data_IF_832832101406
#
_entry.id   IF_832832101406
#
_cell.length_a   1.000
_cell.length_b   1.000
_cell.length_c   1.000
_cell.angle_alpha   90.00
_cell.angle_beta   90.00
_cell.angle_gamma   90.00
#
_symmetry.space_group_name_H-M   'P 1'
#
loop_
_entity.id
_entity.type
_entity.pdbx_description
1 polymer ?
#
# COMPACT_ATOMS: atom_id res chain seq x y z
N UNK A 1 20.60 -8.73 -20.49
CA UNK A 1 20.97 -7.18 -20.68
C UNK A 1 20.61 -6.51 -19.89
N UNK A 2 21.55 -6.21 -18.98
CA UNK A 2 21.28 -4.82 -17.91
C UNK A 2 22.16 -3.65 -18.49
N UNK A 3 20.64 -2.79 -18.37
CA UNK A 3 20.58 -1.51 -19.16
C UNK A 3 21.21 -0.71 -17.60
N UNK A 4 22.69 -0.53 -17.82
CA UNK A 4 23.54 0.22 -16.64
C UNK A 4 23.00 1.48 -16.75
N UNK A 5 22.66 1.88 -15.52
CA UNK A 5 22.15 3.73 -15.97
C UNK A 5 23.31 4.22 -16.00
N UNK A 6 24.00 5.11 -16.62
CA UNK A 6 24.65 6.05 -16.88
C UNK A 6 25.17 6.73 -15.51
N UNK A 7 26.94 6.28 -14.88
CA UNK A 7 27.14 6.68 -13.63
C UNK A 7 27.17 8.02 -12.87
N UNK A 8 26.69 8.99 -13.83
CA UNK A 8 26.40 10.52 -13.76
C UNK A 8 24.75 10.47 -12.89
N UNK A 9 23.54 9.94 -13.75
CA UNK A 9 22.37 9.72 -13.68
C UNK A 9 22.46 9.19 -11.89
N UNK A 10 23.34 8.24 -11.94
CA UNK A 10 22.91 7.60 -10.62
C UNK A 10 23.48 8.64 -9.66
N UNK A 11 24.65 9.31 -9.37
CA UNK A 11 25.02 10.06 -8.35
C UNK A 11 24.03 11.09 -8.20
N UNK A 12 23.54 11.84 -9.25
CA UNK A 12 22.88 12.99 -9.13
C UNK A 12 21.30 12.46 -8.73
N UNK A 13 20.62 11.13 -8.81
CA UNK A 13 19.28 10.61 -8.75
C UNK A 13 19.50 10.36 -6.95
N UNK A 14 20.84 9.77 -6.36
CA UNK A 14 21.33 9.50 -5.26
C UNK A 14 21.49 11.06 -4.22
N UNK A 15 21.95 11.86 -4.70
CA UNK A 15 21.93 13.23 -4.33
C UNK A 15 20.65 13.93 -4.13
N UNK A 16 19.79 13.52 -5.15
CA UNK A 16 18.18 14.21 -4.76
C UNK A 16 17.85 13.47 -3.91
N UNK A 17 17.69 11.90 -4.02
CA UNK A 17 17.45 10.88 -2.56
C UNK A 17 17.68 10.92 -1.46
N UNK A 18 18.26 11.41 -1.16
CA UNK A 18 19.61 11.80 0.15
C UNK A 18 18.86 13.18 0.64
N UNK A 19 18.71 14.14 -0.42
CA UNK A 19 18.23 15.52 0.21
C UNK A 19 16.33 14.86 0.85
N UNK A 20 15.89 14.49 0.21
CA UNK A 20 14.88 14.06 0.27
C UNK A 20 14.11 13.64 1.56
N UNK A 21 15.30 12.20 1.69
CA UNK A 21 15.43 11.53 2.86
C UNK A 21 15.63 12.59 4.31
N UNK A 22 16.70 13.46 3.99
CA UNK A 22 16.92 14.05 4.84
C UNK A 22 15.96 14.67 5.73
N UNK A 23 14.92 15.28 4.95
CA UNK A 23 14.06 16.22 5.50
C UNK A 23 12.81 15.44 6.03
N UNK A 24 12.65 13.81 6.37
CA UNK A 24 12.05 13.09 7.21
C UNK A 24 11.61 14.08 8.59
N UNK A 25 10.24 14.26 8.97
CA UNK A 25 10.39 15.25 10.27
C UNK A 25 9.19 13.72 10.94
N UNK A 26 8.83 13.25 10.78
CA UNK A 26 8.46 12.03 11.57
C UNK A 26 8.82 10.51 10.91
N UNK A 27 9.27 10.08 12.49
CA UNK A 27 9.90 8.62 12.31
C UNK A 27 11.45 9.05 12.22
N UNK A 28 12.13 7.32 12.27
CA UNK A 28 13.71 7.15 12.17
C UNK A 28 13.70 6.28 11.15
N UNK A 29 14.46 6.86 9.80
CA UNK A 29 15.18 5.78 9.01
C UNK A 29 16.52 5.33 9.08
N UNK A 30 16.28 4.50 9.24
CA UNK A 30 18.45 3.63 9.12
C UNK A 30 18.54 3.00 7.76
N UNK A 31 19.10 3.99 6.92
CA UNK A 31 19.50 2.99 5.31
C UNK A 31 20.62 2.20 5.52
N UNK A 32 21.24 1.21 4.83
CA UNK A 32 22.44 0.90 4.92
C UNK A 32 22.89 0.73 3.52
N UNK A 33 23.27 1.27 2.53
CA UNK A 33 23.39 0.86 1.26
C UNK A 33 25.10 0.17 0.76
N UNK A 34 24.70 -1.26 -0.17
CA UNK A 34 25.56 -1.63 -0.31
C UNK A 34 25.86 -1.38 -1.61
N UNK A 35 26.41 -0.72 -2.19
CA UNK A 35 27.53 0.28 -3.35
C UNK A 35 29.18 -0.15 -3.06
N UNK A 36 29.24 -1.19 -4.50
CA UNK A 36 30.74 -1.86 -4.48
C UNK A 36 31.94 -2.43 -2.98
N UNK A 37 30.64 -3.11 -2.44
CA UNK A 37 31.03 -3.96 -1.13
C UNK A 37 31.45 -3.13 -0.06
N UNK A 38 30.95 -1.56 -0.41
CA UNK A 38 31.25 -0.68 1.24
C UNK A 38 29.77 -0.63 1.47
N UNK A 39 29.94 -0.47 2.90
CA UNK A 39 28.50 -0.66 3.42
C UNK A 39 28.44 0.76 4.27
N UNK A 40 27.95 1.51 3.71
CA UNK A 40 27.50 2.81 4.41
C UNK A 40 26.43 3.38 5.49
N UNK A 41 26.13 2.86 6.48
CA UNK A 41 25.31 2.97 7.34
C UNK A 41 24.94 5.00 6.97
N UNK A 42 23.16 5.48 7.10
CA UNK A 42 23.01 6.79 6.42
C UNK A 42 21.69 6.02 7.66
N UNK A 43 21.63 7.72 8.50
CA UNK A 43 20.06 7.62 9.57
C UNK A 43 19.67 8.77 9.28
N UNK A 44 18.44 8.75 8.79
CA UNK A 44 17.49 10.11 8.62
C UNK A 44 16.41 10.25 9.35
N UNK A 45 15.82 11.35 9.51
CA UNK A 45 14.28 11.61 10.36
C UNK A 45 15.12 12.41 12.14
N UNK A 46 14.66 12.31 13.00
CA UNK A 46 14.89 13.11 14.60
C UNK A 46 15.57 12.10 15.26
N UNK A 47 16.59 12.06 15.31
CA UNK A 47 17.79 12.16 16.38
C UNK A 47 17.74 11.97 17.47
N UNK A 48 16.89 12.73 18.11
CA UNK A 48 16.12 12.78 19.73
C UNK A 48 15.29 11.88 19.93
N UNK A 49 15.61 10.53 20.14
CA UNK A 49 14.61 9.34 20.80
C UNK A 49 13.97 9.82 21.93
N UNK A 50 13.09 11.17 21.65
CA UNK A 50 12.21 11.60 23.28
C UNK A 50 11.25 11.19 23.14
N UNK A 51 10.62 10.48 22.05
CA UNK A 51 9.05 9.74 21.92
C UNK A 51 9.38 8.47 21.76
N UNK A 52 8.99 7.70 22.47
CA UNK A 52 9.14 6.16 21.95
C UNK A 52 8.25 5.27 21.36
N UNK A 53 7.47 5.99 20.70
CA UNK A 53 5.98 6.15 20.05
C UNK A 53 6.56 5.66 18.50
N UNK A 54 7.99 6.48 17.75
CA UNK A 54 7.93 6.98 16.37
C UNK A 54 8.29 5.61 15.53
N UNK A 55 8.11 5.32 14.74
CA UNK A 55 8.04 4.41 13.85
C UNK A 55 9.68 4.04 13.14
N UNK A 56 10.46 2.94 13.61
CA UNK A 56 12.34 2.70 13.13
C UNK A 56 11.78 1.80 12.11
N UNK A 57 12.59 1.80 10.51
CA UNK A 57 12.85 0.49 9.89
C UNK A 57 14.26 0.89 9.11
N UNK A 58 15.58 -0.07 8.87
CA UNK A 58 16.32 -0.14 8.38
C UNK A 58 15.96 -0.75 6.54
N UNK A 59 16.57 0.01 5.70
CA UNK A 59 16.74 -0.11 4.32
C UNK A 59 17.95 -0.60 3.72
N UNK A 60 17.99 -1.26 2.55
CA UNK A 60 19.15 -0.79 1.47
C UNK A 60 18.22 -1.07 0.06
N UNK A 61 18.35 -0.01 -0.75
CA UNK A 61 18.05 0.39 -2.29
C UNK A 61 18.34 0.79 -3.62
N UNK A 62 17.21 0.47 -4.64
CA UNK A 62 17.27 0.84 -5.93
C UNK A 62 15.70 0.53 -5.80
N UNK A 63 15.25 1.37 -6.24
CA UNK A 63 13.76 0.97 -6.86
C UNK A 63 12.81 0.35 -5.91
N UNK A 64 12.39 0.91 -4.77
CA UNK A 64 11.62 0.59 -3.73
C UNK A 64 11.19 -0.64 -3.33
N UNK A 65 9.66 -0.60 -4.44
CA UNK A 65 8.90 -1.66 -4.44
C UNK A 65 9.21 -2.62 -5.39
N UNK A 66 9.68 -2.31 -6.45
CA UNK A 66 10.81 -3.71 -7.54
C UNK A 66 11.76 -4.14 -6.75
N UNK A 67 12.42 -3.92 -6.18
CA UNK A 67 13.57 -4.40 -5.10
C UNK A 67 13.16 -4.92 -4.10
N UNK A 68 12.35 -4.48 -3.63
CA UNK A 68 11.81 -5.41 -2.47
C UNK A 68 11.29 -6.64 -3.01
N UNK A 69 10.03 -6.71 -3.89
CA UNK A 69 9.96 -7.47 -4.58
C UNK A 69 11.10 -8.60 -5.39
N UNK A 70 12.02 -7.81 -5.73
CA UNK A 70 13.18 -8.98 -6.43
C UNK A 70 14.24 -9.31 -5.14
N UNK A 71 13.70 -8.75 -3.94
CA UNK A 71 14.81 -9.13 -2.80
C UNK A 71 16.23 -8.59 -2.55
N UNK A 72 15.89 -7.19 -3.61
CA UNK A 72 17.44 -6.99 -3.78
C UNK A 72 17.60 -5.26 -2.35
N UNK A 73 16.21 -5.17 -1.63
CA UNK A 73 16.28 -4.57 -0.57
C UNK A 73 15.24 -5.67 0.47
N UNK A 74 16.22 -5.25 1.84
CA UNK A 74 15.57 -6.15 3.05
C UNK A 74 15.16 -4.59 4.00
N UNK A 75 13.78 -4.83 4.60
CA UNK A 75 13.47 -3.82 5.67
C UNK A 75 12.73 -5.05 7.10
N UNK A 76 13.44 -4.50 7.96
CA UNK A 76 12.64 -5.28 9.38
C UNK A 76 11.57 -5.05 9.37
N UNK A 77 10.74 -3.72 9.40
CA UNK A 77 9.27 -3.28 10.18
C UNK A 77 8.86 -2.87 8.39
N UNK A 78 8.18 -3.68 7.37
CA UNK A 78 7.67 -3.01 6.29
C UNK A 78 6.69 -1.81 6.79
N UNK A 79 5.35 -2.41 7.93
CA UNK A 79 4.57 -1.52 8.53
C UNK A 79 5.36 -0.07 8.78
N UNK A 80 5.99 -0.11 9.58
CA UNK A 80 6.82 1.10 10.42
C UNK A 80 7.16 2.04 9.23
N UNK A 81 7.82 1.62 8.21
CA UNK A 81 8.43 2.14 6.70
C UNK A 81 7.27 2.76 5.98
N UNK A 82 6.10 1.75 5.80
CA UNK A 82 5.17 2.92 4.80
C UNK A 82 4.52 3.39 5.90
N UNK A 83 4.40 3.37 7.14
CA UNK A 83 4.17 4.38 8.17
C UNK A 83 4.80 5.50 8.23
N UNK A 84 5.86 5.89 7.72
CA UNK A 84 7.11 6.90 7.92
C UNK A 84 7.10 7.65 6.54
N UNK A 85 6.69 6.87 5.58
CA UNK A 85 6.40 7.68 4.04
C UNK A 85 4.48 8.10 3.83
N UNK A 86 4.01 7.61 4.72
CA UNK A 86 2.45 8.25 5.05
C UNK A 86 2.48 9.50 5.62
N UNK A 87 2.80 9.47 6.68
CA UNK A 87 3.13 10.63 7.70
C UNK A 87 4.17 11.93 7.29
N UNK A 88 4.58 11.54 5.89
CA UNK A 88 5.93 12.50 5.51
C UNK A 88 5.29 12.59 4.19
N UNK A 89 4.27 12.24 3.73
CA UNK A 89 3.67 12.21 2.17
C UNK A 89 4.03 13.51 1.60
N UNK A 90 3.65 14.30 2.05
CA UNK A 90 4.02 15.88 1.85
C UNK A 90 5.29 16.07 0.65
N UNK A 91 6.60 15.45 2.05
CA UNK A 91 7.90 15.59 1.48
C UNK A 91 8.38 14.82 0.00
N UNK A 92 7.47 13.53 -0.16
CA UNK A 92 7.45 12.46 -0.64
C UNK A 92 6.07 12.61 -2.41
N UNK A 93 5.11 13.21 -2.15
CA UNK A 93 4.03 12.92 -3.17
C UNK A 93 3.98 14.49 -3.70
N UNK A 94 4.77 15.43 -3.70
CA UNK A 94 4.84 16.62 -4.38
C UNK A 94 6.32 16.61 -5.28
N UNK A 95 6.38 15.34 -6.25
CA UNK A 95 7.10 15.86 -7.32
C UNK A 95 6.92 16.83 -8.30
N UNK A 96 8.05 17.23 -8.68
CA UNK A 96 7.95 18.78 -9.63
C UNK A 96 6.40 18.62 -10.36
N UNK A 97 5.82 19.35 -10.13
CA UNK A 97 4.27 19.94 -11.21
C UNK A 97 4.61 19.71 -12.43
N UNK A 98 5.68 19.57 -13.42
CA UNK A 98 6.10 19.58 -14.38
C UNK A 98 5.95 18.33 -14.70
N UNK A 99 6.54 17.09 -14.00
CA UNK A 99 6.02 15.71 -14.39
C UNK A 99 4.81 14.74 -13.53
N UNK A 100 4.36 15.93 -13.38
CA UNK A 100 2.61 15.90 -13.09
C UNK A 100 1.80 15.78 -14.33
N UNK A 101 2.53 16.84 -15.22
CA UNK A 101 1.48 16.79 -16.02
C UNK A 101 1.79 15.96 -17.41
N UNK A 102 3.09 14.99 -17.31
CA UNK A 102 3.45 14.48 -18.58
C UNK A 102 2.24 13.02 -18.39
N UNK A 103 1.83 12.23 -17.40
CA UNK A 103 0.63 11.47 -17.30
C UNK A 103 -0.43 11.62 -17.51
N UNK A 104 -0.66 13.01 -17.33
CA UNK A 104 -2.44 13.39 -17.69
C UNK A 104 -2.15 13.83 -19.07
N UNK A 105 -1.30 14.18 -20.13
CA UNK A 105 -0.46 14.74 -21.28
C UNK A 105 -1.11 13.30 -21.52
N UNK A 106 -0.15 11.98 -21.55
CA UNK A 106 -0.42 10.55 -22.22
C UNK A 106 -1.62 10.14 -22.03
N UNK A 107 -2.63 10.71 -20.53
CA UNK A 107 -4.18 9.74 -20.73
C UNK A 107 -4.45 10.65 -21.91
N UNK A 108 -4.55 11.81 -22.13
CA UNK A 108 -5.05 12.56 -23.25
C UNK A 108 -5.24 12.31 -24.69
N UNK A 109 -3.99 12.39 -24.70
CA UNK A 109 -2.97 11.44 -26.05
C UNK A 109 -3.52 10.08 -26.08
N UNK A 110 -3.62 9.35 -25.25
CA UNK A 110 -4.01 7.70 -25.60
C UNK A 110 -5.00 7.34 -24.32
N UNK A 111 -6.05 7.88 -25.42
CA UNK A 111 -7.49 7.66 -24.87
C UNK A 111 -7.78 6.02 -24.73
N UNK A 112 -7.78 5.49 -23.63
CA UNK A 112 -7.78 3.79 -23.36
C UNK A 112 -8.91 3.93 -23.63
N UNK A 113 -9.27 2.90 -24.71
CA UNK A 113 -10.77 2.64 -25.00
C UNK A 113 -11.25 1.85 -24.00
N UNK A 114 -12.65 2.07 -23.57
CA UNK A 114 -13.56 0.96 -22.89
C UNK A 114 -13.69 -0.28 -23.72
N UNK A 115 -13.05 -0.93 -24.59
CA UNK A 115 -13.38 -2.22 -25.50
C UNK A 115 -13.45 -3.01 -24.38
N UNK A 116 -14.41 -4.28 -24.64
CA UNK A 116 -14.98 -5.52 -24.04
C UNK A 116 -13.48 -6.58 -23.82
N UNK A 117 -13.18 -6.33 -24.72
CA UNK A 117 -12.08 -7.11 -25.28
C UNK A 117 -10.62 -6.94 -24.67
N UNK A 118 -10.47 -5.51 -23.90
CA UNK A 118 -9.09 -5.21 -23.78
C UNK A 118 -9.37 -5.60 -21.93
N UNK A 119 -10.82 -5.55 -21.88
CA UNK A 119 -11.17 -5.28 -20.01
C UNK A 119 -11.27 -6.65 -20.13
N UNK A 120 -11.13 -7.61 -20.84
CA UNK A 120 -10.67 -9.14 -20.46
C UNK A 120 -9.49 -9.91 -19.97
N UNK A 121 -8.63 -9.23 -21.42
CA UNK A 121 -7.25 -9.29 -21.10
C UNK A 121 -6.23 -8.81 -20.43
N UNK A 122 -6.39 -7.57 -19.81
CA UNK A 122 -6.49 -7.35 -18.28
C UNK A 122 -6.74 -7.91 -17.14
N UNK A 123 -7.45 -8.31 -17.19
CA UNK A 123 -8.50 -8.85 -16.32
C UNK A 123 -7.36 -10.73 -16.07
N UNK A 124 -7.42 -11.04 -17.17
CA UNK A 124 -6.83 -12.67 -17.68
C UNK A 124 -5.07 -12.17 -17.22
N UNK A 125 -4.45 -11.37 -17.18
CA UNK A 125 -3.24 -11.14 -16.63
C UNK A 125 -2.98 -10.94 -15.47
N UNK A 126 -3.85 -10.36 -14.89
CA UNK A 126 -3.75 -9.81 -13.46
C UNK A 126 -4.15 -10.31 -12.04
N UNK A 127 -5.46 -12.12 -12.97
CA UNK A 127 -6.18 -12.02 -11.58
C UNK A 127 -6.20 -13.78 -12.13
N UNK A 128 -5.38 -14.49 -12.25
CA UNK A 128 -5.25 -16.31 -11.90
C UNK A 128 -4.77 -16.17 -10.38
N UNK A 129 -4.94 -15.20 -8.95
CA UNK A 129 -4.78 -15.41 -8.14
C UNK A 129 -5.74 -16.42 -7.51
N UNK A 130 -6.05 -17.49 -7.28
CA UNK A 130 -6.92 -18.62 -6.61
C UNK A 130 -7.12 -18.04 -5.32
N UNK A 131 -8.92 -18.56 -5.31
CA UNK A 131 -9.46 -18.45 -3.83
C UNK A 131 -8.91 -18.79 -2.70
N UNK A 132 -8.01 -20.26 -3.08
CA UNK A 132 -7.05 -20.30 -2.24
C UNK A 132 -6.08 -19.58 -1.66
N UNK A 133 -5.60 -18.76 -2.16
CA UNK A 133 -4.79 -17.84 -1.68
C UNK A 133 -5.60 -16.07 -0.43
N UNK A 134 -6.84 -16.33 -1.01
CA UNK A 134 -7.57 -15.10 0.10
C UNK A 134 -8.19 -16.06 1.28
N UNK A 135 -8.37 -17.49 0.51
CA UNK A 135 -8.60 -17.92 1.69
C UNK A 135 -8.10 -18.28 2.74
N UNK A 136 -6.25 -18.47 3.02
CA UNK A 136 -5.21 -18.43 3.48
C UNK A 136 -5.74 -17.23 4.77
N UNK A 137 -5.97 -16.12 4.84
CA UNK A 137 -5.74 -14.77 5.26
C UNK A 137 -7.15 -14.35 5.75
N UNK A 138 -8.48 -14.37 4.69
CA UNK A 138 -9.54 -13.93 5.02
C UNK A 138 -10.40 -14.51 5.93
N UNK A 139 -11.43 -14.10 6.55
CA UNK A 139 -12.71 -14.69 7.30
C UNK A 139 -13.36 -15.85 6.44
N UNK A 140 -13.78 -16.87 7.16
CA UNK A 140 -14.56 -17.52 6.07
C UNK A 140 -16.22 -17.44 5.25
N UNK A 141 -16.19 -16.15 5.30
CA UNK A 141 -16.93 -15.24 4.72
C UNK A 141 -16.43 -14.82 3.46
N UNK A 142 -14.99 -14.95 3.26
CA UNK A 142 -14.38 -14.29 2.03
C UNK A 142 -14.59 -13.03 1.93
N UNK A 143 -15.07 -12.14 3.18
CA UNK A 143 -15.22 -10.60 3.08
C UNK A 143 -13.93 -9.99 3.17
N UNK A 144 -13.39 -9.16 1.61
CA UNK A 144 -12.63 -8.70 0.89
C UNK A 144 -12.66 -7.10 1.65
N UNK A 145 -13.07 -6.62 2.66
CA UNK A 145 -13.22 -5.22 3.18
C UNK A 145 -12.99 -5.02 4.79
N UNK A 146 -13.12 -3.69 5.20
CA UNK A 146 -12.52 -3.63 6.26
C UNK A 146 -13.73 -3.73 7.28
N UNK A 147 -13.39 -4.63 8.36
CA UNK A 147 -14.57 -4.98 9.39
C UNK A 147 -14.02 -3.94 10.56
N UNK A 148 -15.50 -4.27 11.30
CA UNK A 148 -15.95 -3.03 12.51
C UNK A 148 -15.35 -3.99 13.73
N UNK A 149 -14.58 -3.37 14.23
CA UNK A 149 -13.84 -3.90 15.99
C UNK A 149 -14.15 -3.60 16.65
N UNK A 150 -14.78 -4.38 17.75
CA UNK A 150 -15.11 -3.92 19.12
C UNK A 150 -13.88 -3.13 19.86
N UNK A 151 -14.65 -1.83 20.25
CA UNK A 151 -13.88 -0.49 20.79
C UNK A 151 -13.42 -1.19 22.40
N UNK A 152 -14.14 -2.22 23.17
CA UNK A 152 -13.77 -2.11 24.86
C UNK A 152 -12.73 -3.49 24.79
N UNK A 153 -11.74 -3.14 23.53
CA UNK A 153 -10.05 -4.18 23.80
C UNK A 153 -10.62 -5.37 23.89
N UNK A 154 -11.98 -6.49 23.96
CA UNK A 154 -12.33 -7.65 23.60
C UNK A 154 -11.31 -8.22 23.15
N UNK A 155 -10.35 -9.20 22.63
CA UNK A 155 -10.37 -9.79 21.97
C UNK A 155 -11.61 -10.80 20.78
N UNK A 156 -11.36 -10.80 19.47
CA UNK A 156 -12.86 -11.33 19.04
C UNK A 156 -11.86 -11.83 17.52
N UNK A 157 -12.86 -12.72 17.05
CA UNK A 157 -12.59 -12.90 15.48
C UNK A 157 -12.87 -12.17 14.34
N UNK A 158 -11.97 -12.12 13.31
CA UNK A 158 -12.50 -11.60 12.21
C UNK A 158 -13.45 -11.50 11.90
N UNK A 159 -14.38 -13.04 11.56
CA UNK A 159 -15.72 -13.21 11.24
C UNK A 159 -16.33 -12.23 12.24
N UNK A 160 -16.20 -12.36 13.26
CA UNK A 160 -17.13 -11.44 14.39
C UNK A 160 -17.15 -9.71 14.41
N UNK A 161 -16.14 -9.75 13.34
CA UNK A 161 -15.86 -7.89 13.43
C UNK A 161 -16.36 -7.90 11.96
N UNK A 162 -16.60 -8.73 11.07
CA UNK A 162 -17.01 -8.67 9.59
C UNK A 162 -18.85 -8.54 9.82
N UNK A 163 -18.79 -9.76 11.00
CA UNK A 163 -20.76 -9.55 10.99
C UNK A 163 -21.35 -8.35 11.38
N UNK A 164 -20.61 -7.93 12.51
CA UNK A 164 -20.46 -6.89 12.98
C UNK A 164 -20.94 -5.20 12.10
N UNK A 165 -19.81 -5.51 11.15
CA UNK A 165 -20.01 -4.13 10.07
C UNK A 165 -21.39 -4.41 9.44
N UNK A 166 -21.58 -5.93 9.09
CA UNK A 166 -23.16 -5.89 8.14
C UNK A 166 -24.05 -5.44 9.04
N UNK A 167 -24.11 -6.15 10.13
CA UNK A 167 -25.45 -5.57 11.13
C UNK A 167 -25.18 -3.95 11.08
N UNK A 168 -24.11 -3.05 11.29
CA UNK A 168 -23.93 -2.21 11.57
C UNK A 168 -24.69 -1.34 10.29
N UNK A 169 -24.21 -1.72 9.26
CA UNK A 169 -24.66 -1.41 7.75
C UNK A 169 -26.46 -1.62 7.68
N UNK A 170 -26.80 -2.66 7.96
CA UNK A 170 -28.68 -3.27 8.31
C UNK A 170 -29.40 -2.07 8.97
N UNK A 171 -28.71 -1.54 10.28
CA UNK A 171 -28.73 -1.11 11.44
C UNK A 171 -28.92 0.40 10.17
N UNK A 172 -27.81 1.50 10.04
CA UNK A 172 -27.37 2.46 9.55
C UNK A 172 -28.81 2.50 8.38
N UNK A 173 -29.24 1.86 7.47
CA UNK A 173 -29.76 2.00 6.54
C UNK A 173 -31.25 1.51 6.57
N UNK A 174 -31.57 1.43 8.42
CA UNK A 174 -33.28 1.17 8.64
C UNK A 174 -33.55 0.19 7.58
N UNK A 175 -33.28 -0.98 7.95
CA UNK A 175 -33.82 -2.07 6.81
C UNK A 175 -34.64 -2.70 7.42
N UNK A 176 -35.63 -3.41 7.01
CA UNK A 176 -36.94 -3.91 7.12
C UNK A 176 -36.98 -5.55 6.49
N UNK A 177 -37.68 -5.77 6.99
CA UNK A 177 -37.87 -7.56 6.22
C UNK A 177 -38.37 -7.51 4.67
N UNK A 178 -39.29 -6.28 4.92
CA UNK A 178 -39.93 -6.03 3.59
C UNK A 178 -39.56 -5.13 2.78
N UNK A 179 -38.18 -4.79 2.84
CA UNK A 179 -37.56 -4.03 1.65
C UNK A 179 -36.76 -5.15 0.93
N UNK A 180 -36.99 -4.53 -0.21
CA UNK A 180 -36.34 -5.00 -1.58
C UNK A 180 -34.52 -4.20 -1.45
N UNK A 181 -33.56 -5.11 -1.54
CA UNK A 181 -31.99 -4.14 -1.03
C UNK A 181 -31.29 -5.25 -2.35
N UNK A 182 -30.90 -3.55 -2.84
CA UNK A 182 -29.83 -3.67 -4.09
C UNK A 182 -28.53 -3.50 -3.35
N UNK A 183 -27.04 -4.52 -3.47
CA UNK A 183 -25.89 -4.78 -2.91
C UNK A 183 -25.11 -4.33 -4.56
N UNK A 184 -24.18 -3.49 -4.34
CA UNK A 184 -23.49 -2.76 -5.61
C UNK A 184 -22.06 -3.80 -5.13
N UNK A 185 -21.37 -4.22 -6.03
CA UNK A 185 -20.22 -4.85 -5.30
C UNK A 185 -20.55 -6.39 -4.34
N UNK A 186 -21.55 -6.58 -4.35
CA UNK A 186 -21.86 -7.71 -3.65
C UNK A 186 -20.11 -8.85 -3.55
N UNK A 187 -19.36 -9.18 -3.98
CA UNK A 187 -18.18 -9.75 -4.11
C UNK A 187 -18.63 -10.85 -2.68
N UNK A 188 -19.86 -11.79 -3.25
CA UNK A 188 -19.95 -13.03 -2.93
C UNK A 188 -20.64 -13.06 -1.87
N UNK A 189 -21.01 -11.86 -0.79
CA UNK A 189 -21.36 -11.70 0.52
C UNK A 189 -23.05 -11.73 0.59
N UNK A 190 -23.19 -11.86 -0.40
CA UNK A 190 -25.09 -12.21 -0.42
C UNK A 190 -25.53 -13.18 0.53
N UNK A 191 -24.81 -14.20 1.23
CA UNK A 191 -25.22 -15.14 2.28
C UNK A 191 -25.53 -14.38 3.32
N UNK A 192 -24.96 -13.48 3.85
CA UNK A 192 -24.43 -13.04 5.05
C UNK A 192 -26.39 -11.61 5.64
N UNK A 193 -26.50 -11.44 4.75
CA UNK A 193 -27.67 -10.82 4.33
C UNK A 193 -29.35 -11.81 4.96
N UNK A 194 -29.07 -13.08 4.38
CA UNK A 194 -30.02 -14.15 5.20
C UNK A 194 -30.23 -14.54 6.67
N UNK A 195 -29.41 -13.71 7.77
CA UNK A 195 -29.42 -14.04 8.77
C UNK A 195 -30.20 -13.08 9.25
#
# INVERSE_FOLDING_TARGET
>A
MGNSIPSYLSSFTRSYILNILSKIEYGRLDMTMKDRGETEPQVFGNSSLKDSSQPVCSITVNRFSEAYMLGELECDDLVALVSIYIQNFALFGTGNIFLQIIPRLQKILFNPSNDSKRALQNASSHYDTSNALFSSFLSTDMSYSCAIWDTTGKEETLEEAQRRKVHNIIDKACIEPEHHILDIGADGHFWLLKL
#
